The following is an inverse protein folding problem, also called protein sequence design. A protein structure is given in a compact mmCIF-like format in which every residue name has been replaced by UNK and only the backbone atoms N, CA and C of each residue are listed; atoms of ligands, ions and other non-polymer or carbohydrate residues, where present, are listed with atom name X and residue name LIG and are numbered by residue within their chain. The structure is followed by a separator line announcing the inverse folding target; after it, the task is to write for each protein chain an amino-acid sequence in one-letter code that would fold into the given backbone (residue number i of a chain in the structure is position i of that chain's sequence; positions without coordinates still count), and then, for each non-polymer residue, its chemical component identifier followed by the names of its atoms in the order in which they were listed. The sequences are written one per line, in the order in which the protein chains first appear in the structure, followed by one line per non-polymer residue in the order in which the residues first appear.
data_IF_256678586460
#
_entry.id   IF_256678586460
#
_cell.length_a   1.000
_cell.length_b   1.000
_cell.length_c   1.000
_cell.angle_alpha   90.00
_cell.angle_beta   90.00
_cell.angle_gamma   90.00
#
_symmetry.space_group_name_H-M   'P 1'
#
loop_
_entity.id
_entity.type
_entity.pdbx_description
1 polymer ?
#
# COMPACT_ATOMS: atom_id res chain seq x y z
N UNK A 1 7.81 -31.24 -2.64
CA UNK A 1 7.91 -30.37 -1.52
C UNK A 1 7.48 -29.17 -2.52
N UNK A 2 6.66 -28.58 -2.43
CA UNK A 2 6.58 -27.48 -2.73
C UNK A 2 7.00 -26.40 -1.79
N UNK A 3 7.75 -25.10 -2.30
CA UNK A 3 8.60 -24.52 -1.54
C UNK A 3 7.69 -23.18 -0.86
N UNK A 4 8.30 -23.26 0.17
CA UNK A 4 7.46 -22.11 1.13
C UNK A 4 8.07 -20.70 0.83
N UNK A 5 7.30 -19.99 0.74
CA UNK A 5 7.40 -18.10 0.49
C UNK A 5 8.74 -17.64 1.44
N UNK A 6 8.92 -18.23 2.42
CA UNK A 6 9.68 -17.78 3.16
C UNK A 6 11.04 -18.03 2.81
N UNK A 7 11.71 -18.99 1.90
CA UNK A 7 12.04 -20.30 1.72
C UNK A 7 12.77 -20.00 0.31
N UNK A 8 11.86 -19.12 -0.45
CA UNK A 8 12.04 -18.17 -1.67
C UNK A 8 13.17 -17.48 -1.55
N UNK A 9 14.70 -17.17 -2.83
CA UNK A 9 15.07 -16.55 -3.12
C UNK A 9 13.85 -14.90 -3.71
N UNK A 10 15.05 -13.75 -3.24
CA UNK A 10 14.59 -12.79 -4.13
C UNK A 10 13.83 -12.58 -5.31
N UNK A 11 14.98 -13.65 -6.04
CA UNK A 11 14.69 -13.44 -7.67
C UNK A 11 13.60 -14.54 -7.88
N UNK A 12 13.20 -15.87 -7.12
CA UNK A 12 12.20 -16.52 -6.80
C UNK A 12 10.98 -16.05 -6.81
N UNK A 13 11.17 -14.99 -5.88
CA UNK A 13 9.88 -13.82 -5.04
C UNK A 13 9.59 -13.06 -6.22
N UNK A 14 10.24 -12.53 -6.98
CA UNK A 14 10.53 -11.65 -8.10
C UNK A 14 9.48 -11.93 -9.36
N UNK A 15 9.85 -13.44 -9.86
CA UNK A 15 9.32 -14.26 -10.93
C UNK A 15 8.11 -15.08 -10.33
N UNK A 16 7.89 -14.88 -8.90
CA UNK A 16 6.51 -15.62 -8.88
C UNK A 16 5.27 -14.17 -8.80
N UNK A 17 5.96 -13.23 -7.86
CA UNK A 17 5.04 -11.77 -7.69
C UNK A 17 5.33 -10.51 -9.11
N UNK A 18 5.62 -10.70 -10.44
CA UNK A 18 6.57 -9.92 -11.19
C UNK A 18 5.53 -8.76 -11.14
N UNK A 19 5.52 -7.63 -11.67
CA UNK A 19 5.11 -6.07 -11.75
C UNK A 19 4.26 -6.08 -12.63
N UNK A 20 2.52 -6.36 -12.31
CA UNK A 20 1.79 -6.32 -13.34
C UNK A 20 0.74 -4.94 -13.04
N UNK A 21 0.73 -3.96 -14.00
CA UNK A 21 -0.04 -2.98 -14.16
C UNK A 21 -1.66 -3.41 -14.78
N UNK A 22 -2.62 -3.04 -14.45
CA UNK A 22 -3.79 -3.12 -15.01
C UNK A 22 -4.65 -2.15 -15.07
N UNK A 23 -5.41 -1.41 -15.83
CA UNK A 23 -5.98 -0.61 -16.22
C UNK A 23 -7.18 -0.51 -14.83
N UNK A 24 -8.01 0.90 -14.30
CA UNK A 24 -8.41 1.17 -13.19
C UNK A 24 -9.60 0.62 -13.08
N UNK A 25 -10.04 0.30 -11.98
CA UNK A 25 -11.34 -0.85 -11.58
C UNK A 25 -11.91 -0.50 -10.70
N UNK A 26 -12.79 -0.45 -10.23
CA UNK A 26 -13.97 0.35 -9.60
C UNK A 26 -13.88 -0.85 -8.43
N UNK A 27 -13.99 -2.42 -8.71
CA UNK A 27 -13.29 -3.65 -7.49
C UNK A 27 -12.32 -3.45 -6.85
N UNK A 28 -11.47 -2.18 -6.60
CA UNK A 28 -10.86 -1.81 -5.48
C UNK A 28 -11.26 -0.95 -4.54
N UNK A 29 -12.13 -0.32 -4.99
CA UNK A 29 -12.84 0.61 -3.83
C UNK A 29 -13.65 -0.38 -3.13
N UNK A 30 -14.27 -1.24 -3.31
CA UNK A 30 -15.13 -2.63 -2.88
C UNK A 30 -14.11 -3.50 -2.23
N UNK A 31 -13.11 -3.86 -2.56
CA UNK A 31 -12.39 -4.49 -1.71
C UNK A 31 -11.64 -3.57 -0.76
N UNK A 32 -11.23 -2.25 -0.40
CA UNK A 32 -11.26 -1.60 0.33
C UNK A 32 -12.28 -0.90 1.26
N UNK A 33 -13.70 -1.29 1.08
CA UNK A 33 -14.45 -1.02 2.18
C UNK A 33 -14.72 -2.75 2.29
N UNK A 34 -14.61 -3.95 1.83
CA UNK A 34 -14.51 -4.60 2.65
C UNK A 34 -13.16 -5.38 3.58
N UNK A 35 -12.03 -4.63 3.24
CA UNK A 35 -10.67 -4.82 4.52
C UNK A 35 -11.11 -3.87 5.28
N UNK A 36 -11.46 -2.91 5.32
CA UNK A 36 -12.23 -1.42 6.11
C UNK A 36 -12.63 -2.37 6.88
N UNK A 37 -13.78 -2.60 6.60
CA UNK A 37 -14.91 -3.27 7.97
C UNK A 37 -14.39 -4.37 8.63
N UNK A 38 -13.83 -5.11 7.84
CA UNK A 38 -13.02 -6.45 8.85
C UNK A 38 -12.39 -5.55 9.65
N UNK A 39 -10.87 -5.12 9.02
CA UNK A 39 -9.90 -3.84 10.68
C UNK A 39 -10.47 -3.12 11.18
N UNK A 40 -11.47 -2.71 11.37
CA UNK A 40 -12.62 -1.92 11.85
C UNK A 40 -12.89 -2.97 13.04
N UNK A 41 -13.63 -4.04 12.81
CA UNK A 41 -14.33 -5.00 13.54
C UNK A 41 -13.05 -5.84 14.65
N UNK A 42 -11.56 -6.00 13.92
CA UNK A 42 -10.88 -6.98 14.60
C UNK A 42 -9.60 -5.54 15.51
N UNK A 43 -9.52 -4.57 15.00
CA UNK A 43 -9.07 -3.86 15.44
C UNK A 43 -10.03 -2.94 17.09
N UNK A 44 -11.25 -3.40 16.73
CA UNK A 44 -12.22 -2.91 17.78
C UNK A 44 -11.59 -2.48 19.15
N UNK A 45 -10.63 -3.34 19.67
CA UNK A 45 -10.32 -3.00 20.65
C UNK A 45 -8.74 -2.35 21.24
N UNK A 46 -8.32 -1.70 19.63
CA UNK A 46 -6.69 -1.11 19.35
C UNK A 46 -6.91 0.36 19.17
N UNK A 47 -5.99 0.81 19.77
CA UNK A 47 -6.33 2.82 19.39
C UNK A 47 -6.13 3.35 18.52
N UNK A 48 -7.09 2.68 17.68
CA UNK A 48 -6.76 3.04 15.74
C UNK A 48 -7.82 4.58 16.10
N UNK A 49 -6.86 5.28 15.38
CA UNK A 49 -7.05 6.83 15.11
C UNK A 49 -8.08 7.09 13.37
N UNK A 50 -7.44 6.06 12.84
CA UNK A 50 -8.01 6.19 11.30
C UNK A 50 -7.60 4.81 10.58
N UNK A 51 -8.40 4.16 9.33
CA UNK A 51 -8.03 3.47 7.93
C UNK A 51 -8.14 4.07 7.51
N UNK A 52 -7.50 3.74 6.22
CA UNK A 52 -7.74 4.88 5.10
C UNK A 52 -7.07 3.89 4.01
N UNK A 53 -7.85 4.19 2.65
CA UNK A 53 -7.20 3.75 1.40
C UNK A 53 -5.79 4.97 0.89
N UNK A 54 -5.05 4.24 0.47
CA UNK A 54 -3.96 4.85 -0.08
C UNK A 54 -3.48 4.29 -1.40
N UNK A 55 -2.33 4.57 -1.98
CA UNK A 55 -1.98 4.18 -3.58
C UNK A 55 -2.33 4.49 -4.37
N UNK A 56 -1.95 4.07 -5.47
CA UNK A 56 -2.55 4.07 -6.98
C UNK A 56 -4.07 3.87 -6.97
N UNK A 57 -4.45 2.55 -6.32
CA UNK A 57 -5.72 2.20 -6.56
C UNK A 57 -6.37 2.99 -5.68
N UNK A 58 -6.20 3.97 -4.75
CA UNK A 58 -7.17 4.79 -4.09
C UNK A 58 -7.18 5.79 -5.64
N UNK A 59 -6.49 6.18 -6.24
CA UNK A 59 -6.68 6.77 -7.23
C UNK A 59 -7.58 6.69 -8.59
N UNK A 60 -9.03 7.40 -9.03
CA UNK A 60 -9.81 7.42 -9.95
C UNK A 60 -8.91 7.31 -11.56
N UNK A 61 -8.91 6.63 -12.16
CA UNK A 61 -8.90 6.19 -13.34
C UNK A 61 -7.53 6.32 -14.01
N UNK A 62 -6.72 5.55 -13.33
CA UNK A 62 -5.15 5.52 -13.34
C UNK A 62 -4.76 3.94 -13.30
N UNK A 63 -3.72 3.64 -14.17
CA UNK A 63 -3.31 1.89 -14.08
C UNK A 63 -2.68 2.10 -12.82
N UNK A 64 -2.34 0.56 -12.05
CA UNK A 64 -1.74 0.08 -11.23
C UNK A 64 -2.16 -1.06 -11.14
N UNK A 65 -1.07 -1.27 -9.92
CA UNK A 65 -0.78 -3.12 -9.47
C UNK A 65 -2.59 -3.63 -8.72
N UNK A 66 -3.17 -4.61 -9.07
CA UNK A 66 -3.97 -5.22 -8.49
C UNK A 66 -3.99 -5.61 -6.90
N UNK A 67 -3.52 -4.62 -6.33
CA UNK A 67 -3.11 -4.28 -4.68
C UNK A 67 -3.65 -2.70 -4.22
N UNK A 68 -4.65 -3.37 -3.20
CA UNK A 68 -4.97 -2.31 -2.53
C UNK A 68 -4.25 -1.87 -0.83
N UNK A 69 -3.61 -0.91 -0.97
CA UNK A 69 -3.03 -0.06 -0.09
C UNK A 69 -3.80 0.22 1.21
N UNK A 70 -4.05 -0.16 2.16
CA UNK A 70 -4.25 0.63 3.31
C UNK A 70 -3.33 0.94 4.44
N UNK A 71 -3.53 2.43 4.77
CA UNK A 71 -2.87 2.97 6.09
C UNK A 71 -3.84 2.45 7.03
N UNK A 72 -3.26 2.52 8.55
CA UNK A 72 -3.42 2.18 10.17
C UNK A 72 -2.63 3.32 10.62
N UNK A 73 -3.44 4.10 10.90
CA UNK A 73 -3.31 4.77 12.26
C UNK A 73 -3.52 4.84 13.63
N UNK A 74 -2.64 4.56 14.34
CA UNK A 74 -2.91 4.35 15.94
C UNK A 74 -2.01 5.60 16.80
N UNK A 75 -2.62 5.76 17.78
CA UNK A 75 -2.58 7.02 18.69
C UNK A 75 -0.79 7.42 19.05
N UNK A 76 -0.30 8.16 19.25
CA UNK A 76 1.20 8.41 19.53
C UNK A 76 1.37 7.52 20.97
N UNK A 77 0.72 7.51 21.70
CA UNK A 77 0.87 6.51 22.98
C UNK A 77 0.81 4.86 22.54
N UNK A 78 0.26 4.82 21.49
CA UNK A 78 -0.05 3.28 21.71
C UNK A 78 0.91 2.48 21.89
N UNK A 79 1.06 1.39 22.26
CA UNK A 79 1.87 -0.13 22.15
C UNK A 79 1.54 -0.46 20.41
N UNK A 80 2.29 0.35 19.82
CA UNK A 80 1.99 -0.15 17.95
C UNK A 80 2.30 -1.65 17.86
N UNK A 81 3.60 -2.67 18.47
CA UNK A 81 3.55 -3.86 18.66
C UNK A 81 2.12 -4.91 19.35
N UNK A 82 1.24 -4.02 19.73
CA UNK A 82 0.25 -4.59 20.11
C UNK A 82 -0.71 -5.12 19.28
N UNK A 83 -0.69 -4.01 18.10
CA UNK A 83 -1.79 -3.96 17.50
C UNK A 83 -0.85 -4.79 15.99
N UNK A 84 0.15 -4.82 15.44
CA UNK A 84 0.90 -5.55 15.44
C UNK A 84 0.22 -6.59 15.20
N UNK A 85 0.73 -7.40 16.32
CA UNK A 85 0.20 -8.68 16.34
C UNK A 85 -1.24 -9.33 16.35
N UNK A 86 -2.18 -8.27 16.70
CA UNK A 86 -3.84 -8.37 16.23
C UNK A 86 -3.98 -8.63 14.76
N UNK A 87 -2.88 -7.85 14.50
CA UNK A 87 -2.87 -7.97 12.59
C UNK A 87 -2.65 -9.64 12.36
N UNK A 88 -1.40 -10.04 13.01
CA UNK A 88 -0.82 -11.66 12.73
C UNK A 88 -1.95 -12.55 13.17
N UNK A 89 -2.22 -12.40 13.89
CA UNK A 89 -3.85 -13.41 14.42
C UNK A 89 -5.00 -13.42 13.41
N UNK A 90 -4.96 -12.03 12.71
CA UNK A 90 -5.95 -12.55 11.96
C UNK A 90 -5.71 -12.91 10.37
N UNK A 91 -4.45 -13.14 10.39
CA UNK A 91 -3.75 -13.65 9.07
C UNK A 91 -3.21 -12.93 7.88
N UNK A 92 -3.03 -11.53 8.66
CA UNK A 92 -1.97 -10.63 7.88
C UNK A 92 -0.60 -11.45 8.02
N UNK A 93 0.63 -11.03 6.87
CA UNK A 93 1.67 -11.53 6.71
C UNK A 93 3.02 -10.54 7.10
N UNK A 94 3.17 -10.56 8.38
CA UNK A 94 4.29 -9.22 8.64
C UNK A 94 5.34 -8.93 7.63
N UNK A 95 5.75 -8.21 6.85
CA UNK A 95 6.98 -7.94 5.53
C UNK A 95 7.98 -7.24 6.53
N UNK A 96 7.79 -6.00 6.66
CA UNK A 96 8.58 -4.96 7.34
C UNK A 96 8.48 -4.18 8.83
N UNK A 97 9.41 -4.17 9.74
CA UNK A 97 9.35 -3.72 11.00
C UNK A 97 10.44 -2.34 11.23
N UNK A 98 9.86 -1.04 10.69
CA UNK A 98 11.11 -0.17 11.23
C UNK A 98 10.72 0.85 12.00
N UNK A 99 10.69 1.72 12.75
CA UNK A 99 10.75 2.62 13.78
C UNK A 99 9.29 3.49 13.61
N UNK A 100 8.60 2.53 13.96
CA UNK A 100 7.48 2.69 13.78
C UNK A 100 6.51 2.89 12.82
N UNK A 101 6.70 1.86 11.90
CA UNK A 101 6.22 1.60 10.38
C UNK A 101 6.10 -0.39 10.45
N UNK A 102 5.28 -0.52 10.45
CA UNK A 102 4.89 -2.20 10.59
C UNK A 102 4.60 -2.29 9.06
N UNK A 103 5.02 -2.70 7.83
CA UNK A 103 4.26 -2.98 6.61
C UNK A 103 3.97 -5.02 6.79
N UNK A 104 2.57 -5.08 6.88
CA UNK A 104 1.49 -6.37 6.11
C UNK A 104 1.47 -6.85 4.67
N UNK A 105 1.27 -7.78 4.51
CA UNK A 105 0.57 -8.41 3.32
C UNK A 105 -0.71 -9.55 3.25
N UNK A 106 -1.28 -9.46 2.43
CA UNK A 106 -2.53 -10.80 2.44
C UNK A 106 -2.56 -11.11 0.87
N UNK A 107 -2.80 -12.02 0.73
CA UNK A 107 -3.04 -12.39 -0.74
C UNK A 107 -1.97 -12.87 -1.67
N UNK A 108 -0.74 -12.83 -1.24
CA UNK A 108 0.52 -13.65 -1.76
C UNK A 108 0.30 -14.83 -0.94
N UNK A 109 0.32 -15.90 -2.40
CA UNK A 109 0.66 -17.31 -1.71
C UNK A 109 1.79 -18.06 -2.93
N UNK A 110 2.07 -19.39 -2.16
CA UNK A 110 2.55 -20.30 -3.31
C UNK A 110 2.15 -20.52 -4.84
N UNK A 111 1.28 -19.90 -5.43
CA UNK A 111 0.48 -20.13 -6.49
C UNK A 111 0.77 -18.83 -7.16
N UNK A 112 1.21 -17.74 -6.97
CA UNK A 112 0.85 -16.49 -6.98
C UNK A 112 0.47 -15.36 -6.08
N UNK A 113 0.09 -14.48 -7.03
CA UNK A 113 -1.25 -13.56 -6.37
C UNK A 113 -2.88 -14.31 -6.10
N UNK A 114 -3.28 -13.96 -5.22
CA UNK A 114 -4.99 -14.46 -4.84
C UNK A 114 -5.49 -13.37 -5.39
N UNK A 115 -7.11 -13.65 -5.27
CA UNK A 115 -8.34 -12.81 -6.06
C UNK A 115 -8.05 -11.32 -5.45
N UNK A 116 -7.32 -11.45 -4.41
CA UNK A 116 -7.81 -9.90 -3.72
C UNK A 116 -6.41 -10.28 -2.55
N UNK A 117 -5.62 -8.98 -3.48
CA UNK A 117 -4.18 -8.74 -2.43
C UNK A 117 -4.30 -7.00 -1.93
N UNK A 118 -3.81 -7.07 -0.74
CA UNK A 118 -3.65 -6.29 -0.07
C UNK A 118 -2.13 -5.69 0.64
N UNK A 119 -1.79 -4.92 1.01
CA UNK A 119 -0.93 -4.20 1.87
C UNK A 119 -1.23 -3.20 2.63
N UNK A 120 -1.31 -3.83 4.06
CA UNK A 120 -1.25 -2.65 5.40
C UNK A 120 -0.15 -2.00 6.06
N UNK A 121 -0.53 -0.48 6.04
CA UNK A 121 0.70 -0.13 6.57
C UNK A 121 0.52 0.35 7.90
N UNK A 122 0.78 0.07 9.03
CA UNK A 122 0.31 0.60 10.69
C UNK A 122 1.44 1.51 10.76
N UNK A 123 1.03 2.51 11.05
CA UNK A 123 2.17 3.83 11.55
C UNK A 123 1.62 4.54 12.87
N UNK A 124 2.14 5.17 13.43
CA UNK A 124 1.51 6.15 14.19
C UNK A 124 0.79 7.57 13.64
N UNK A 125 -0.33 8.18 14.20
CA UNK A 125 -0.52 9.22 13.68
C UNK A 125 0.01 10.54 13.67
N UNK A 126 -0.17 11.06 12.03
CA UNK A 126 0.45 11.96 11.62
C UNK A 126 1.71 11.52 10.56
N UNK A 127 2.05 10.37 10.69
CA UNK A 127 2.97 9.59 9.81
C UNK A 127 2.05 9.24 8.84
N UNK A 128 1.46 10.23 7.54
CA UNK A 128 0.64 9.50 6.67
C UNK A 128 0.51 10.69 5.26
N UNK A 129 2.19 11.01 5.01
CA UNK A 129 2.84 11.40 3.48
C UNK A 129 1.71 10.88 2.39
N UNK A 130 1.36 9.69 2.52
CA UNK A 130 0.10 8.75 1.46
C UNK A 130 -0.52 9.55 0.87
N UNK A 131 -1.43 10.19 2.39
CA UNK A 131 -2.51 10.70 2.71
C UNK A 131 -2.62 12.09 1.28
N UNK A 132 -1.66 12.81 1.45
CA UNK A 132 -1.37 14.10 0.51
C UNK A 132 -1.06 13.74 -0.40
N UNK A 133 -0.31 12.64 -0.99
CA UNK A 133 -0.25 12.56 -2.53
C UNK A 133 -1.19 11.97 -2.94
N UNK A 134 -2.16 10.63 -2.10
CA UNK A 134 -2.99 10.39 -2.74
C UNK A 134 -4.56 11.66 -2.95
N UNK A 135 -4.94 12.59 -2.03
CA UNK A 135 -5.94 13.79 -2.53
C UNK A 135 -5.20 14.71 -3.64
N UNK A 136 -3.78 15.34 -3.92
CA UNK A 136 -3.36 16.12 -5.07
C UNK A 136 -3.09 14.99 -5.95
N UNK A 137 -3.34 13.51 -6.26
CA UNK A 137 -3.75 13.04 -7.28
C UNK A 137 -5.11 12.70 -7.82
N UNK A 138 -5.99 12.71 -6.82
CA UNK A 138 -7.09 12.96 -6.77
C UNK A 138 -7.57 14.34 -7.49
N UNK A 139 -7.33 15.33 -6.63
CA UNK A 139 -7.61 16.45 -6.97
C UNK A 139 -6.60 17.18 -8.48
N UNK A 140 -5.67 16.49 -9.01
CA UNK A 140 -5.15 16.97 -10.18
C UNK A 140 -5.22 15.97 -11.27
N UNK A 141 -6.03 15.08 -11.70
CA UNK A 141 -6.02 14.00 -12.68
C UNK A 141 -4.91 14.27 -13.77
N UNK A 142 -4.46 15.33 -14.23
CA UNK A 142 -2.64 15.55 -15.54
C UNK A 142 -2.06 15.00 -14.84
N UNK A 143 -1.56 15.23 -13.32
CA UNK A 143 -0.63 15.08 -12.20
C UNK A 143 -0.76 13.17 -12.12
N UNK A 144 -1.80 12.57 -12.22
CA UNK A 144 -2.04 11.73 -11.81
C UNK A 144 -1.93 10.87 -13.21
N UNK A 145 -1.94 10.96 -14.36
CA UNK A 145 -1.67 10.78 -15.60
C UNK A 145 -0.49 10.72 -15.93
N UNK A 146 0.15 11.48 -15.39
CA UNK A 146 1.99 11.93 -15.19
C UNK A 146 2.29 10.73 -14.55
N UNK A 147 1.65 10.09 -13.06
CA UNK A 147 2.23 8.88 -12.40
C UNK A 147 2.08 7.63 -13.35
N UNK A 148 1.02 7.54 -13.65
CA UNK A 148 0.59 6.56 -14.55
C UNK A 148 1.47 6.24 -15.75
N UNK A 149 2.15 7.42 -16.56
CA UNK A 149 2.51 7.13 -17.80
C UNK A 149 4.23 6.50 -16.88
N UNK A 150 4.37 7.29 -15.95
CA UNK A 150 5.91 7.16 -15.16
C UNK A 150 5.68 5.22 -15.13
N UNK A 151 4.87 5.06 -13.75
CA UNK A 151 4.66 3.73 -13.76
C UNK A 151 4.80 2.87 -14.75
N UNK A 152 4.22 3.02 -16.05
CA UNK A 152 3.92 2.49 -17.35
C UNK A 152 5.13 1.99 -17.71
N UNK A 153 5.97 2.99 -17.94
CA UNK A 153 7.68 2.91 -18.61
C UNK A 153 8.18 2.40 -17.39
N UNK A 154 8.09 2.80 -15.95
CA UNK A 154 8.87 1.77 -15.29
C UNK A 154 9.10 0.61 -15.10
N UNK A 155 7.48 -0.59 -15.47
CA UNK A 155 7.13 -1.41 -15.85
C UNK A 155 7.18 -2.13 -16.76
N UNK A 156 7.71 -1.61 -17.99
CA UNK A 156 8.67 -1.93 -19.13
C UNK A 156 9.83 -2.72 -18.56
N UNK A 157 10.21 -1.40 -18.00
CA UNK A 157 12.35 -1.50 -17.62
C UNK A 157 12.43 -2.73 -16.55
N UNK A 158 11.58 -2.40 -15.80
CA UNK A 158 11.48 -3.35 -14.04
C UNK A 158 11.21 -3.82 -13.98
N UNK A 159 9.60 -4.98 -15.02
CA UNK A 159 9.15 -6.14 -14.35
C UNK A 159 9.23 -7.31 -13.11
N UNK A 160 10.06 -7.54 -14.04
CA UNK A 160 11.08 -8.32 -12.80
C UNK A 160 12.35 -7.39 -11.39
N UNK A 161 12.03 -6.56 -11.31
CA UNK A 161 13.12 -5.86 -10.16
C UNK A 161 12.25 -4.85 -9.61
N UNK A 162 11.20 -5.09 -8.40
CA UNK A 162 10.55 -4.88 -7.69
C UNK A 162 11.86 -3.57 -7.21
N UNK A 163 12.51 -3.38 -6.61
CA UNK A 163 13.20 -2.20 -6.10
C UNK A 163 13.91 -1.28 -6.53
N UNK A 164 14.10 -1.51 -8.39
CA UNK A 164 14.13 -0.60 -9.29
C UNK A 164 12.93 -0.39 -9.67
N UNK A 165 11.64 -0.76 -10.16
CA UNK A 165 10.60 0.00 -9.81
C UNK A 165 10.21 1.12 -9.20
N UNK A 166 10.03 0.75 -7.89
CA UNK A 166 9.99 1.36 -6.52
C UNK A 166 10.99 2.45 -6.23
N UNK A 167 11.85 2.35 -6.76
CA UNK A 167 12.85 3.59 -6.51
C UNK A 167 12.83 4.51 -7.52
N UNK A 168 12.28 4.26 -9.07
CA UNK A 168 12.34 5.46 -9.86
C UNK A 168 10.92 6.01 -9.89
N UNK A 169 10.16 5.25 -8.71
CA UNK A 169 9.32 6.48 -8.32
C UNK A 169 9.13 7.52 -7.86
N UNK A 170 10.50 7.19 -6.53
CA UNK A 170 10.75 8.27 -5.47
C UNK A 170 10.42 10.19 -5.78
N UNK A 171 11.14 9.95 -6.62
CA UNK A 171 11.34 11.62 -7.06
C UNK A 171 10.23 12.38 -7.24
N UNK A 172 9.33 11.25 -7.74
CA UNK A 172 7.62 11.88 -8.19
C UNK A 172 7.29 12.26 -6.81
N UNK A 173 6.75 11.14 -6.18
CA UNK A 173 6.05 11.09 -5.38
C UNK A 173 6.25 11.99 -4.01
N UNK A 174 7.92 12.35 -3.66
CA UNK A 174 8.40 12.92 -3.32
C UNK A 174 8.15 14.44 -3.34
N UNK A 175 8.33 15.13 -4.67
CA UNK A 175 8.06 16.02 -5.12
C UNK A 175 6.42 16.69 -4.58
N UNK A 176 5.93 15.50 -5.39
CA UNK A 176 4.29 16.23 -5.23
C UNK A 176 3.78 15.81 -3.93
N UNK A 177 4.24 15.12 -2.93
CA UNK A 177 3.69 14.98 -1.36
C UNK A 177 3.66 16.34 -1.17
N UNK A 178 5.23 17.09 -1.19
CA UNK A 178 5.67 18.05 -0.37
C UNK A 178 4.75 18.79 -0.75
N UNK A 179 4.23 19.13 -2.49
CA UNK A 179 3.30 20.57 -2.68
C UNK A 179 2.06 20.02 -1.98
N UNK A 180 1.68 18.96 -2.26
CA UNK A 180 0.46 18.59 -1.38
C UNK A 180 0.02 19.33 0.33
N UNK A 181 1.10 19.04 0.63
CA UNK A 181 1.25 19.42 2.26
C UNK A 181 1.13 20.78 2.12
N UNK A 182 2.17 21.59 1.01
CA UNK A 182 1.79 23.00 1.11
C UNK A 182 0.31 23.72 0.64
N UNK A 183 -0.32 23.17 0.10
CA UNK A 183 -1.41 23.29 -0.51
C UNK A 183 -2.44 23.27 0.61
N UNK A 184 -2.48 21.69 1.21
CA UNK A 184 -3.46 21.13 2.29
C UNK A 184 -2.81 20.95 3.69
N UNK A 185 -2.37 22.15 3.98
CA UNK A 185 -1.38 22.30 5.57
C UNK A 185 -3.11 22.03 6.47
N UNK A 186 -2.71 21.03 7.37
CA UNK A 186 -3.37 21.07 8.43
C UNK A 186 -5.11 20.43 8.11
N UNK A 187 -4.84 19.65 6.99
CA UNK A 187 -5.76 18.70 6.72
C UNK A 187 -6.17 17.41 7.11
N UNK A 188 -5.03 16.85 7.76
CA UNK A 188 -4.46 15.52 8.99
C UNK A 188 -4.12 15.45 9.70
#
# INVERSE_FOLDING_TARGET
MEKELSEMSLEELWDLFPIFLVAHSDKWQLHYREIEAQLKHELSKCPVERISHIGSTAVPGIWAKDIVDVLIEVSQDAEIAHTAAVLEVCGLIRMSTEAGRISFNRGYTTAGFADKVFHIHLRYAGDHDELYFRDYLIAHPQIAKEYEALKLELWRQFAHNRDAYTSGKRDFVQKWTQKAKEIYAGRY
#
